data_IF_135070787466
#
_entry.id   IF_135070787466
#
_cell.length_a   1.000
_cell.length_b   1.000
_cell.length_c   1.000
_cell.angle_alpha   90.00
_cell.angle_beta   90.00
_cell.angle_gamma   90.00
#
_symmetry.space_group_name_H-M   'P 1'
#
loop_
_entity.id
_entity.type
_entity.pdbx_description
1 polymer ?
#
# COMPACT_ATOMS: atom_id res chain seq x y z
N UNK A 1 -31.01 24.31 6.64
CA UNK A 1 -31.53 23.76 7.86
C UNK A 1 -32.29 25.01 9.15
N UNK A 2 -33.18 24.60 9.60
CA UNK A 2 -34.27 25.84 10.26
C UNK A 2 -33.58 25.87 11.69
N UNK A 3 -32.77 25.72 11.91
CA UNK A 3 -32.17 25.59 13.57
C UNK A 3 -30.71 26.68 13.68
N UNK A 4 -30.08 26.75 12.35
CA UNK A 4 -28.65 27.31 13.14
C UNK A 4 -29.27 29.13 13.46
N UNK A 5 -30.17 29.52 13.08
CA UNK A 5 -30.50 31.33 13.66
C UNK A 5 -29.75 32.06 12.34
N UNK A 6 -29.70 31.73 11.27
CA UNK A 6 -28.81 32.71 10.22
C UNK A 6 -27.95 32.43 9.77
N UNK A 7 -26.99 31.56 10.84
CA UNK A 7 -25.16 31.53 10.61
C UNK A 7 -25.14 29.91 9.70
N UNK A 8 -23.69 30.05 8.80
CA UNK A 8 -23.74 28.91 7.86
C UNK A 8 -23.31 27.35 9.00
N UNK A 9 -23.30 27.33 9.64
CA UNK A 9 -22.58 26.52 10.76
C UNK A 9 -22.83 26.55 12.06
N UNK A 10 -23.02 26.13 13.50
CA UNK A 10 -22.62 26.39 14.58
C UNK A 10 -22.32 27.42 15.17
N UNK A 11 -22.64 28.08 16.08
CA UNK A 11 -22.17 29.88 16.61
C UNK A 11 -22.64 29.48 18.06
N UNK A 12 -21.66 30.07 18.31
CA UNK A 12 -21.69 30.16 20.06
C UNK A 12 -21.97 31.83 20.12
N UNK A 13 -23.37 31.45 21.29
CA UNK A 13 -23.58 33.17 21.86
C UNK A 13 -23.68 33.15 23.34
N UNK A 14 -22.82 33.65 23.90
CA UNK A 14 -22.82 34.11 25.17
C UNK A 14 -24.10 35.30 25.63
N UNK A 15 -24.81 34.80 26.94
CA UNK A 15 -26.14 35.77 27.39
C UNK A 15 -25.58 36.69 28.20
N UNK A 16 -24.30 36.86 28.96
CA UNK A 16 -23.84 37.78 29.53
C UNK A 16 -23.36 39.40 28.48
N UNK A 17 -24.08 40.31 29.07
CA UNK A 17 -23.58 41.57 28.44
C UNK A 17 -22.14 41.97 28.84
N UNK A 18 -21.38 41.65 29.75
CA UNK A 18 -20.09 41.61 29.39
C UNK A 18 -19.22 41.17 28.21
N UNK A 19 -19.92 39.83 27.69
CA UNK A 19 -19.19 39.25 26.74
C UNK A 19 -19.42 39.27 25.16
N UNK A 20 -20.36 40.15 25.34
CA UNK A 20 -21.09 40.57 23.96
C UNK A 20 -19.78 41.02 23.16
N UNK A 21 -18.63 41.38 23.24
CA UNK A 21 -17.51 41.43 22.14
C UNK A 21 -16.79 39.89 21.47
N UNK A 22 -17.52 38.81 22.38
CA UNK A 22 -16.37 37.66 22.42
C UNK A 22 -16.85 36.66 21.42
N UNK A 23 -16.04 36.50 20.22
CA UNK A 23 -16.44 35.70 19.26
C UNK A 23 -16.36 34.24 19.23
N UNK A 24 -17.11 33.45 18.00
CA UNK A 24 -16.55 31.93 18.07
C UNK A 24 -15.02 31.44 18.58
N UNK A 25 -14.01 31.93 17.83
CA UNK A 25 -12.63 31.97 17.93
C UNK A 25 -12.10 32.18 19.82
N UNK A 26 -12.81 33.03 20.03
CA UNK A 26 -12.23 33.26 22.00
C UNK A 26 -13.09 31.62 22.53
N UNK A 27 -14.49 31.22 22.15
CA UNK A 27 -15.05 30.31 22.75
C UNK A 27 -14.00 28.85 22.61
N UNK A 28 -13.78 28.78 21.06
CA UNK A 28 -13.32 27.53 20.72
C UNK A 28 -11.76 28.06 21.08
N UNK A 29 -10.99 28.75 21.37
CA UNK A 29 -9.48 28.49 21.87
C UNK A 29 -9.37 28.30 24.08
N UNK A 30 -11.14 29.27 24.34
CA UNK A 30 -11.06 28.88 25.81
C UNK A 30 -11.26 27.15 25.99
N UNK A 31 -11.23 26.19 24.90
CA UNK A 31 -11.83 25.41 25.01
C UNK A 31 -10.60 23.70 24.45
N UNK A 32 -9.67 24.98 24.31
CA UNK A 32 -8.18 23.97 23.39
C UNK A 32 -8.57 23.75 21.97
N UNK A 33 -9.72 24.07 21.73
CA UNK A 33 -10.33 23.93 20.45
C UNK A 33 -9.39 25.05 19.37
N UNK A 34 -8.13 25.01 18.79
CA UNK A 34 -7.28 25.70 17.93
C UNK A 34 -7.08 24.77 16.34
N UNK A 35 -6.88 25.63 15.58
CA UNK A 35 -7.32 24.78 14.15
C UNK A 35 -6.24 24.22 13.81
N UNK A 36 -4.61 24.84 14.75
CA UNK A 36 -3.71 23.96 14.52
C UNK A 36 -2.98 23.27 15.55
N UNK A 37 -4.38 22.38 16.23
CA UNK A 37 -4.06 21.35 17.14
C UNK A 37 -4.64 20.20 16.70
N UNK A 38 -5.38 20.17 15.07
CA UNK A 38 -5.72 18.85 14.44
C UNK A 38 -4.40 18.88 13.43
N UNK A 39 -3.70 17.55 13.20
CA UNK A 39 -2.53 17.34 12.06
C UNK A 39 -3.59 17.63 10.70
N UNK A 40 -2.90 17.94 9.84
CA UNK A 40 -3.50 18.51 8.31
C UNK A 40 -2.93 17.19 7.35
N UNK A 41 -4.37 16.52 8.01
CA UNK A 41 -4.34 15.35 6.85
C UNK A 41 -4.29 15.57 5.44
N UNK A 42 -4.68 17.04 4.84
CA UNK A 42 -4.42 16.94 3.16
C UNK A 42 -3.09 17.55 2.89
N UNK A 43 -2.21 17.42 3.58
CA UNK A 43 -0.58 17.16 2.91
C UNK A 43 -0.31 16.03 2.96
N UNK A 44 -1.03 14.99 1.73
CA UNK A 44 -0.72 13.97 1.17
C UNK A 44 0.90 14.57 0.37
N UNK A 45 1.85 14.56 0.34
CA UNK A 45 3.11 14.56 -0.51
C UNK A 45 2.71 12.99 -1.30
N UNK A 46 2.11 13.49 -2.07
CA UNK A 46 2.30 12.39 -3.48
C UNK A 46 3.37 12.54 -3.84
N UNK A 47 4.49 11.64 -4.14
CA UNK A 47 5.63 12.03 -4.40
C UNK A 47 5.15 11.87 -6.68
N UNK A 48 5.42 12.98 -7.21
CA UNK A 48 5.19 12.56 -9.10
C UNK A 48 5.12 11.47 -8.92
N UNK A 49 4.51 10.17 -9.89
CA UNK A 49 4.79 9.18 -9.86
C UNK A 49 5.78 9.03 -11.21
N UNK A 50 7.26 8.39 -11.17
CA UNK A 50 7.76 8.25 -12.18
C UNK A 50 7.34 8.29 -13.64
N UNK A 51 8.32 9.21 -14.35
CA UNK A 51 7.52 9.16 -16.21
C UNK A 51 7.48 7.40 -16.44
N UNK A 52 5.96 7.47 -16.94
CA UNK A 52 6.03 5.90 -17.71
C UNK A 52 7.29 4.86 -18.48
N UNK A 53 7.40 4.01 -18.41
CA UNK A 53 8.63 3.61 -19.65
C UNK A 53 8.40 3.76 -21.00
N UNK A 54 9.23 3.93 -21.89
CA UNK A 54 8.91 4.26 -23.11
C UNK A 54 8.41 2.43 -23.83
N UNK A 55 7.68 2.09 -24.12
CA UNK A 55 6.92 1.02 -24.20
C UNK A 55 7.11 1.35 -26.00
N UNK A 56 7.79 -0.25 -26.54
CA UNK A 56 7.59 -0.38 -27.82
C UNK A 56 6.45 -0.59 -28.34
N UNK A 57 5.70 0.55 -29.25
CA UNK A 57 4.42 0.54 -30.07
C UNK A 57 4.49 0.56 -31.34
N UNK A 58 3.48 -0.08 -31.74
CA UNK A 58 2.89 -0.13 -33.29
C UNK A 58 2.41 1.22 -33.74
N UNK A 59 2.12 0.91 -35.49
CA UNK A 59 1.93 2.19 -36.27
C UNK A 59 0.24 2.44 -36.00
N UNK A 60 -0.15 2.17 -34.87
CA UNK A 60 -1.39 2.88 -34.20
C UNK A 60 -1.69 2.97 -32.89
N UNK A 61 0.06 2.91 -32.20
CA UNK A 61 0.05 3.38 -30.74
C UNK A 61 -0.45 2.05 -29.52
N UNK A 62 -0.95 0.82 -30.57
CA UNK A 62 -0.61 0.02 -29.47
C UNK A 62 0.28 -1.32 -28.91
N UNK A 63 0.40 -1.24 -27.61
CA UNK A 63 1.96 -1.64 -27.56
C UNK A 63 2.01 -2.95 -27.61
N UNK A 64 3.20 -3.17 -28.03
CA UNK A 64 3.17 -4.63 -29.02
C UNK A 64 3.56 -5.87 -27.41
N UNK A 65 2.95 -6.87 -27.64
CA UNK A 65 3.28 -7.90 -26.63
C UNK A 65 4.22 -8.60 -27.07
N UNK A 66 5.28 -7.93 -26.28
CA UNK A 66 7.34 -8.29 -26.21
C UNK A 66 7.26 -8.63 -24.69
N UNK A 67 8.06 -9.73 -24.76
CA UNK A 67 8.53 -9.92 -23.09
C UNK A 67 9.20 -8.51 -22.45
N UNK A 68 9.79 -7.82 -23.20
CA UNK A 68 10.68 -7.05 -22.69
C UNK A 68 9.38 -5.62 -22.33
N UNK A 69 8.29 -4.91 -23.19
CA UNK A 69 7.36 -4.19 -22.63
C UNK A 69 6.45 -4.95 -21.61
N UNK A 70 5.80 -5.91 -21.40
CA UNK A 70 5.44 -7.05 -20.53
C UNK A 70 6.36 -6.73 -19.06
N UNK A 71 7.06 -6.83 -18.94
CA UNK A 71 8.52 -7.06 -17.77
C UNK A 71 8.50 -5.96 -17.26
N UNK A 72 8.34 -4.45 -18.22
CA UNK A 72 8.37 -2.93 -17.89
C UNK A 72 7.06 -2.94 -17.20
N UNK A 73 6.04 -3.44 -17.84
CA UNK A 73 4.90 -2.97 -17.04
C UNK A 73 4.71 -3.57 -15.88
N UNK A 74 4.89 -5.07 -15.73
CA UNK A 74 4.96 -5.51 -14.68
C UNK A 74 5.62 -5.22 -13.33
N UNK A 75 6.90 -4.91 -13.30
CA UNK A 75 8.08 -4.35 -12.87
C UNK A 75 7.29 -3.53 -11.99
N UNK A 76 6.51 -2.42 -13.16
CA UNK A 76 5.75 -1.12 -12.41
C UNK A 76 4.67 -1.36 -11.29
N UNK A 77 4.25 -1.28 -10.06
CA UNK A 77 2.86 -1.43 -9.60
C UNK A 77 2.21 -0.52 -9.48
N UNK A 78 2.71 1.04 -10.13
CA UNK A 78 1.88 1.68 -10.34
C UNK A 78 0.95 1.76 -11.88
N UNK A 79 1.46 0.87 -12.62
CA UNK A 79 0.99 0.34 -13.82
C UNK A 79 -0.23 -0.25 -14.20
N UNK A 80 0.06 -1.74 -13.53
CA UNK A 80 -0.31 -2.59 -13.29
C UNK A 80 -1.66 -2.81 -11.58
N UNK A 81 -1.47 -2.07 -10.89
CA UNK A 81 -1.75 -2.12 -9.80
C UNK A 81 -1.34 -2.96 -8.19
N UNK A 82 -0.47 -4.10 -8.78
CA UNK A 82 -0.11 -5.20 -8.02
C UNK A 82 1.18 -5.01 -8.14
N UNK A 83 1.48 -5.28 -7.06
CA UNK A 83 3.41 -5.70 -6.59
C UNK A 83 3.42 -6.91 -6.43
N UNK A 84 4.49 -7.38 -7.37
CA UNK A 84 4.75 -8.68 -7.15
C UNK A 84 5.77 -9.38 -6.74
N UNK A 85 6.15 -10.17 -5.80
CA UNK A 85 7.34 -11.02 -5.63
C UNK A 85 7.39 -12.00 -5.11
N UNK A 86 9.05 -12.39 -5.16
CA UNK A 86 9.01 -14.03 -4.33
C UNK A 86 9.49 -13.94 -3.59
N UNK A 87 8.12 -14.37 -2.05
CA UNK A 87 8.52 -14.98 -0.32
C UNK A 87 9.59 -16.06 -0.76
N UNK A 88 11.29 -16.21 -0.18
CA UNK A 88 11.82 -17.12 0.32
C UNK A 88 11.72 -17.75 1.75
N UNK A 89 10.73 -18.04 1.99
CA UNK A 89 10.56 -18.17 3.14
C UNK A 89 9.19 -19.31 2.92
N UNK A 90 8.21 -18.76 2.29
CA UNK A 90 6.84 -19.67 1.64
C UNK A 90 7.53 -20.64 0.40
N UNK A 91 8.88 -20.04 -0.28
CA UNK A 91 8.91 -20.87 -1.54
C UNK A 91 7.71 -20.67 -2.88
N UNK A 92 7.18 -19.12 -2.62
CA UNK A 92 6.02 -19.50 -3.33
C UNK A 92 5.84 -17.49 -3.96
N UNK A 93 4.91 -17.67 -4.83
CA UNK A 93 5.06 -15.95 -5.61
C UNK A 93 4.24 -15.25 -4.69
N UNK A 94 4.20 -14.48 -4.01
CA UNK A 94 3.23 -13.80 -3.93
C UNK A 94 2.88 -12.10 -4.27
N UNK A 95 1.72 -11.84 -4.20
CA UNK A 95 1.53 -10.47 -4.38
C UNK A 95 0.69 -9.60 -3.20
N UNK A 96 0.75 -8.11 -3.75
CA UNK A 96 -0.61 -7.33 -3.09
C UNK A 96 -0.58 -5.91 -3.64
N UNK A 97 -2.06 -5.64 -3.42
CA UNK A 97 -2.29 -4.39 -4.45
C UNK A 97 -1.44 -3.16 -3.90
N UNK A 98 -1.44 -2.42 -5.04
CA UNK A 98 -0.04 -1.40 -5.04
C UNK A 98 -0.84 -0.41 -3.89
N UNK A 99 0.60 -0.39 -2.88
CA UNK A 99 0.50 0.82 -1.86
C UNK A 99 0.06 -0.03 -0.73
N UNK A 100 -0.06 -1.00 -0.51
CA UNK A 100 -0.31 -2.17 1.14
C UNK A 100 0.52 -3.00 0.91
N UNK A 101 0.36 -4.00 2.15
CA UNK A 101 1.43 -4.70 2.44
C UNK A 101 0.40 -5.91 3.20
N UNK A 102 -0.59 -6.18 1.99
CA UNK A 102 -1.38 -7.31 1.96
C UNK A 102 -1.18 -8.74 0.89
N UNK A 103 0.30 -8.89 1.76
CA UNK A 103 0.78 -10.23 0.84
C UNK A 103 -0.28 -11.56 0.58
N UNK A 104 -0.62 -11.34 -0.64
CA UNK A 104 -1.45 -12.99 -1.30
C UNK A 104 -0.48 -13.92 -1.73
N UNK A 105 -1.16 -15.41 -2.02
CA UNK A 105 -0.22 -15.90 -2.87
C UNK A 105 -0.72 -15.97 -4.35
N UNK A 106 -0.35 -16.06 -5.63
CA UNK A 106 -0.09 -16.24 -6.93
C UNK A 106 -1.09 -16.87 -7.40
N UNK A 107 -2.19 -16.65 -7.57
CA UNK A 107 -2.69 -18.03 -8.09
C UNK A 107 -3.34 -18.13 -9.71
N UNK A 108 -3.28 -19.31 -10.32
CA UNK A 108 -4.34 -19.05 -11.32
C UNK A 108 -4.92 -18.06 -11.85
N UNK A 109 -5.96 -17.98 -11.26
CA UNK A 109 -6.63 -16.80 -11.47
C UNK A 109 -5.74 -15.36 -11.97
N UNK A 110 -4.82 -15.15 -11.03
CA UNK A 110 -4.03 -13.67 -11.22
C UNK A 110 -3.49 -13.51 -12.28
N UNK A 111 -2.78 -14.91 -13.49
CA UNK A 111 -2.50 -14.75 -14.85
C UNK A 111 -3.84 -14.01 -15.40
N UNK A 112 -4.75 -14.70 -15.29
CA UNK A 112 -5.69 -13.91 -15.92
C UNK A 112 -6.16 -12.59 -15.72
N UNK A 113 -6.42 -12.29 -14.42
CA UNK A 113 -6.48 -10.96 -14.53
C UNK A 113 -5.15 -9.96 -14.37
N UNK A 114 -3.86 -10.09 -14.50
CA UNK A 114 -2.93 -9.37 -15.68
C UNK A 114 -3.39 -9.23 -16.53
N UNK A 115 -3.57 -10.03 -17.45
CA UNK A 115 -3.82 -10.16 -19.03
C UNK A 115 -4.49 -9.25 -19.06
N UNK A 116 -6.09 -9.08 -18.26
CA UNK A 116 -6.99 -8.21 -18.79
C UNK A 116 -6.70 -6.64 -18.25
N UNK A 117 -5.47 -6.52 -17.24
CA UNK A 117 -4.95 -5.31 -16.72
C UNK A 117 -4.06 -5.10 -18.06
N UNK A 118 -3.19 -5.46 -18.66
CA UNK A 118 -2.41 -5.00 -19.79
C UNK A 118 -3.54 -4.98 -21.11
N UNK A 119 -4.50 -5.66 -21.31
CA UNK A 119 -5.54 -5.12 -22.24
C UNK A 119 -6.04 -4.01 -22.54
N UNK A 120 -6.86 -3.46 -21.24
CA UNK A 120 -7.40 -2.21 -20.79
C UNK A 120 -6.20 -1.56 -20.72
N UNK A 121 -5.11 -1.54 -20.37
CA UNK A 121 -3.95 -0.15 -20.88
C UNK A 121 -3.32 -0.07 -22.28
N UNK A 122 -3.57 -1.05 -23.46
CA UNK A 122 -3.28 -1.16 -24.66
C UNK A 122 -2.80 -1.81 -25.00
N UNK A 123 -2.21 -2.94 -24.82
CA UNK A 123 -1.30 -4.07 -24.78
C UNK A 123 -2.07 -4.49 -26.15
N UNK A 124 -1.49 -5.38 -27.25
CA UNK A 124 -1.96 -6.18 -28.25
C UNK A 124 -1.72 -7.92 -27.12
N UNK A 125 -3.11 -8.20 -27.52
CA UNK A 125 -3.52 -9.72 -26.95
C UNK A 125 -1.96 -10.77 -26.46
N UNK A 126 -1.98 -10.52 -25.31
CA UNK A 126 -0.75 -11.08 -24.39
C UNK A 126 -0.96 -12.40 -24.42
N UNK A 127 -0.43 -13.20 -24.83
CA UNK A 127 0.03 -15.04 -24.55
C UNK A 127 0.13 -15.43 -22.79
N UNK A 128 -0.99 -16.43 -22.90
CA UNK A 128 -0.45 -17.10 -21.28
C UNK A 128 0.94 -17.35 -20.64
N UNK A 129 1.68 -17.78 -21.40
CA UNK A 129 2.85 -18.40 -21.42
C UNK A 129 4.09 -16.94 -21.11
N UNK A 130 3.75 -15.75 -21.48
CA UNK A 130 4.65 -14.81 -21.86
C UNK A 130 3.93 -13.68 -20.70
N UNK A 131 3.07 -13.62 -19.90
CA UNK A 131 2.66 -13.58 -18.90
C UNK A 131 3.32 -14.18 -17.58
N UNK A 132 3.17 -15.75 -17.89
CA UNK A 132 4.45 -16.35 -16.32
C UNK A 132 5.33 -16.22 -16.74
N UNK A 133 6.11 -16.08 -18.24
CA UNK A 133 7.82 -16.23 -17.82
C UNK A 133 8.18 -14.86 -17.26
N UNK A 134 6.78 -13.78 -17.57
CA UNK A 134 7.13 -12.26 -17.22
C UNK A 134 7.25 -12.19 -15.57
N UNK A 135 6.10 -12.98 -15.27
CA UNK A 135 5.72 -13.08 -13.45
C UNK A 135 6.78 -13.79 -13.08
N UNK A 136 7.45 -14.51 -13.10
CA UNK A 136 8.77 -15.34 -12.71
C UNK A 136 9.80 -14.80 -12.99
N UNK A 137 9.91 -13.75 -13.75
CA UNK A 137 11.36 -13.36 -13.91
C UNK A 137 10.91 -11.64 -12.78
N UNK A 138 9.58 -10.93 -12.68
CA UNK A 138 9.76 -10.19 -11.98
C UNK A 138 9.71 -10.81 -10.77
N UNK A 139 9.37 -11.94 -10.01
CA UNK A 139 9.28 -12.30 -8.63
C UNK A 139 10.43 -12.55 -8.54
N UNK A 140 11.44 -13.04 -9.23
CA UNK A 140 13.11 -13.47 -9.26
C UNK A 140 14.00 -11.93 -8.88
N UNK A 141 13.58 -11.03 -9.32
CA UNK A 141 14.00 -9.60 -9.34
C UNK A 141 13.99 -8.95 -8.30
N UNK A 142 12.98 -9.51 -7.43
CA UNK A 142 12.46 -9.04 -6.17
C UNK A 142 11.77 -9.81 -4.91
N UNK A 143 12.91 -10.39 -4.66
CA UNK A 143 12.35 -11.50 -3.39
C UNK A 143 12.49 -11.14 -2.15
N UNK A 144 11.94 -11.42 -1.10
CA UNK A 144 12.01 -10.62 0.12
C UNK A 144 11.71 -12.29 1.00
N UNK A 145 11.60 -11.73 2.31
CA UNK A 145 11.48 -13.14 3.64
C UNK A 145 10.29 -12.80 4.54
N UNK A 146 9.11 -13.32 4.18
CA UNK A 146 7.88 -13.12 5.08
C UNK A 146 8.13 -13.16 6.35
N UNK A 147 9.31 -13.98 6.67
CA UNK A 147 9.28 -14.22 8.34
C UNK A 147 10.61 -13.03 8.65
N UNK A 148 11.45 -12.50 8.21
CA UNK A 148 12.54 -11.59 7.97
C UNK A 148 11.46 -10.44 8.69
N UNK A 149 10.92 -10.37 7.90
CA UNK A 149 9.71 -8.66 8.31
C UNK A 149 8.91 -8.96 9.15
N UNK A 150 8.17 -10.12 9.44
CA UNK A 150 7.38 -10.49 10.64
C UNK A 150 8.37 -10.04 11.93
N UNK A 151 9.13 -10.59 11.67
CA UNK A 151 10.45 -10.62 12.93
C UNK A 151 11.15 -9.01 13.13
N UNK A 152 11.24 -8.59 12.40
CA UNK A 152 11.83 -7.08 12.44
C UNK A 152 10.38 -6.23 12.34
N UNK A 153 9.53 -6.50 12.31
CA UNK A 153 8.02 -5.43 12.68
C UNK A 153 7.63 -5.98 14.49
N UNK A 154 8.21 -7.16 15.22
CA UNK A 154 8.14 -7.27 16.35
C UNK A 154 8.90 -6.20 17.05
N UNK A 155 8.23 -5.64 17.87
CA UNK A 155 9.04 -4.57 19.16
C UNK A 155 9.45 -5.76 19.98
N UNK A 156 10.62 -5.94 20.69
CA UNK A 156 10.68 -6.50 21.86
C UNK A 156 10.62 -5.67 23.17
N UNK A 157 10.28 -6.41 24.10
CA UNK A 157 9.96 -5.51 25.41
C UNK A 157 11.04 -5.68 26.38
N UNK A 158 11.93 -6.46 26.21
CA UNK A 158 13.63 -5.56 26.69
C UNK A 158 13.05 -6.74 28.08
N UNK A 159 12.03 -7.58 28.53
CA UNK A 159 12.18 -8.49 29.36
C UNK A 159 13.08 -10.05 28.65
N UNK A 160 14.12 -10.51 29.39
CA UNK A 160 14.46 -11.81 28.88
C UNK A 160 13.81 -12.92 29.51
N UNK A 161 13.38 -13.62 29.32
CA UNK A 161 12.43 -15.00 29.01
C UNK A 161 13.11 -16.27 29.05
N UNK A 162 14.42 -16.25 28.41
CA UNK A 162 15.14 -17.89 28.22
C UNK A 162 16.55 -16.92 28.76
N UNK A 163 17.06 -17.41 30.13
CA UNK A 163 18.34 -17.84 30.41
C UNK A 163 19.06 -18.87 30.11
N UNK A 164 18.47 -19.84 29.86
CA UNK A 164 19.28 -21.22 29.31
C UNK A 164 18.85 -21.94 28.40
N UNK A 165 19.35 -22.41 27.62
CA UNK A 165 19.16 -22.63 26.29
C UNK A 165 19.02 -24.49 27.10
N UNK A 166 18.49 -25.69 26.46
CA UNK A 166 18.31 -26.83 27.30
C UNK A 166 19.04 -27.49 26.39
N UNK A 167 20.41 -27.97 27.23
CA UNK A 167 21.78 -28.80 27.04
C UNK A 167 21.14 -30.31 26.96
N UNK A 168 20.40 -30.89 27.61
CA UNK A 168 19.68 -32.32 27.85
C UNK A 168 18.95 -32.19 26.98
N UNK A 169 19.38 -33.14 25.70
CA UNK A 169 18.02 -34.40 25.37
C UNK A 169 18.25 -35.66 26.42
N UNK A 170 16.96 -35.79 26.89
CA UNK A 170 16.25 -37.07 27.75
C UNK A 170 17.26 -38.23 26.91
N UNK A 171 17.89 -38.97 26.82
CA UNK A 171 18.10 -40.52 26.40
C UNK A 171 16.85 -41.19 27.35
N UNK A 172 15.78 -41.40 26.63
CA UNK A 172 15.07 -42.72 27.14
C UNK A 172 15.17 -43.47 26.59
N UNK A 173 15.99 -44.60 26.82
CA UNK A 173 16.18 -45.93 26.52
C UNK A 173 15.02 -46.52 27.35
N UNK A 174 14.24 -47.59 26.35
CA UNK A 174 13.54 -49.04 26.97
C UNK A 174 13.80 -49.55 28.07
#
# INVERSE_FOLDING_TARGET
PSSTAGFKVGHFKCLHASCAHRNDGDFLNAIEFGVRDFEDLTSTEVAEPAPLPAFKRDKYGQIEATIDNAFKAVTRPDFVGVDIRFDQFRDEIMFAPSGTSQWQTFSDAEYSRLRITLEKRGFKAVGRELVRDVVLLVADENPFDSAIEWLNSLKWDGIPRIERFYHTRRNENL
#
